data_IF_610241716470
#
_entry.id   IF_610241716470
#
_cell.length_a   1.000
_cell.length_b   1.000
_cell.length_c   1.000
_cell.angle_alpha   90.00
_cell.angle_beta   90.00
_cell.angle_gamma   90.00
#
_symmetry.space_group_name_H-M   'P 1'
#
loop_
_entity.id
_entity.type
_entity.pdbx_description
1 polymer ?
#
# COMPACT_ATOMS: atom_id res chain seq x y z
N UNK A 1 -10.52 13.03 24.24
CA UNK A 1 -11.06 12.50 23.34
C UNK A 1 -10.80 11.03 23.40
N UNK A 2 -12.05 9.90 24.30
CA UNK A 2 -11.66 8.58 24.82
C UNK A 2 -10.21 7.87 25.69
N UNK A 3 -10.49 8.15 26.94
CA UNK A 3 -9.70 7.08 27.79
C UNK A 3 -9.97 5.78 28.07
N UNK A 4 -11.29 5.25 27.46
CA UNK A 4 -11.63 4.42 26.90
C UNK A 4 -10.72 3.33 25.94
N UNK A 5 -10.04 4.24 24.80
CA UNK A 5 -9.44 3.48 23.40
C UNK A 5 -7.40 3.08 24.50
N UNK A 6 -7.33 3.78 25.16
CA UNK A 6 -6.42 3.54 26.15
C UNK A 6 -6.19 3.01 26.98
N UNK A 7 -7.44 1.99 27.39
CA UNK A 7 -7.49 1.28 28.03
C UNK A 7 -7.82 -0.42 27.36
N UNK A 8 -7.84 -0.07 25.62
CA UNK A 8 -7.69 -1.67 25.54
C UNK A 8 -6.46 -2.64 25.35
N UNK A 9 -7.02 -3.77 25.03
CA UNK A 9 -5.52 -4.40 24.83
C UNK A 9 -4.56 -4.01 23.93
N UNK A 10 -3.42 -4.17 23.96
CA UNK A 10 -2.71 -3.84 23.11
C UNK A 10 -2.31 -5.43 22.01
N UNK A 11 -2.77 -6.38 22.04
CA UNK A 11 -3.40 -7.15 21.69
C UNK A 11 -4.21 -7.17 20.16
N UNK A 12 -5.43 -6.27 20.78
CA UNK A 12 -6.40 -5.86 19.75
C UNK A 12 -6.11 -4.50 18.46
N UNK A 13 -5.37 -3.56 19.32
CA UNK A 13 -5.39 -2.60 19.25
C UNK A 13 -3.47 -2.50 18.47
N UNK A 14 -3.45 -3.24 17.90
CA UNK A 14 -1.90 -3.55 16.92
C UNK A 14 -2.46 -3.42 15.50
N UNK A 15 -1.66 -2.32 15.49
CA UNK A 15 -2.39 -1.49 13.58
C UNK A 15 -1.41 -2.40 12.81
N UNK A 16 -0.17 -3.24 12.96
CA UNK A 16 0.74 -3.74 12.22
C UNK A 16 -0.16 -5.21 11.99
N UNK A 17 -0.20 -5.44 12.64
CA UNK A 17 -1.38 -6.94 13.09
C UNK A 17 -2.57 -7.05 12.26
N UNK A 18 -3.16 -5.63 12.40
CA UNK A 18 -4.37 -5.91 11.59
C UNK A 18 -4.22 -5.53 10.51
N UNK A 19 -2.82 -4.52 9.83
CA UNK A 19 -2.85 -4.22 8.16
C UNK A 19 -2.60 -5.91 7.94
N UNK A 20 -1.58 -6.88 8.16
CA UNK A 20 -0.92 -7.63 7.31
C UNK A 20 -2.31 -8.95 7.23
N UNK A 21 -3.00 -8.88 8.51
CA UNK A 21 -4.07 -9.47 8.39
C UNK A 21 -5.08 -9.25 7.29
N UNK A 22 -5.42 -8.59 7.38
CA UNK A 22 -5.92 -7.70 6.41
C UNK A 22 -5.51 -7.84 4.79
N UNK A 23 -4.36 -7.26 4.14
CA UNK A 23 -4.06 -7.97 2.92
C UNK A 23 -3.56 -9.63 2.75
N UNK A 24 -3.96 -10.43 4.40
CA UNK A 24 -3.10 -11.86 4.34
C UNK A 24 -1.72 -11.84 3.73
N UNK A 25 -0.77 -10.93 4.40
CA UNK A 25 0.08 -10.82 4.08
C UNK A 25 1.24 -12.50 3.80
N UNK A 26 1.18 -12.86 5.04
CA UNK A 26 1.67 -14.42 4.86
C UNK A 26 1.60 -15.40 3.89
N UNK A 27 0.55 -14.90 2.95
CA UNK A 27 0.07 -15.54 2.47
C UNK A 27 -0.31 -15.06 0.56
N UNK A 28 0.41 -13.17 0.36
CA UNK A 28 0.21 -13.01 -0.26
C UNK A 28 1.92 -12.37 -0.75
N UNK A 29 2.80 -12.38 -0.23
CA UNK A 29 4.00 -12.41 0.02
C UNK A 29 5.13 -13.25 0.12
N UNK A 30 5.76 -13.75 -1.24
CA UNK A 30 6.29 -15.46 -0.92
C UNK A 30 7.47 -15.52 -0.14
N UNK A 31 7.70 -14.61 1.03
CA UNK A 31 9.16 -14.66 1.41
C UNK A 31 8.81 -15.16 2.94
N UNK A 32 8.68 -16.27 3.93
CA UNK A 32 8.55 -15.79 5.42
C UNK A 32 9.52 -14.76 5.96
N UNK A 33 10.70 -14.19 5.67
CA UNK A 33 11.48 -13.30 5.97
C UNK A 33 10.86 -12.06 6.28
N UNK A 34 9.90 -11.68 4.96
CA UNK A 34 9.46 -10.47 5.04
C UNK A 34 8.42 -9.77 6.24
N UNK A 35 7.90 -11.12 7.03
CA UNK A 35 7.03 -10.60 7.94
C UNK A 35 8.10 -10.74 9.22
N UNK A 36 8.87 -11.69 9.47
CA UNK A 36 9.87 -11.86 10.62
C UNK A 36 10.70 -10.81 10.48
N UNK A 37 11.00 -10.11 9.82
CA UNK A 37 12.00 -8.58 9.84
C UNK A 37 11.55 -7.42 9.99
N UNK A 38 12.00 -6.88 11.44
CA UNK A 38 11.57 -5.39 10.90
C UNK A 38 12.59 -4.33 10.33
N UNK A 39 13.46 -4.55 9.71
CA UNK A 39 13.67 -4.20 8.46
C UNK A 39 13.12 -2.79 7.76
N UNK A 40 11.88 -3.56 7.17
CA UNK A 40 11.06 -2.62 6.41
C UNK A 40 10.26 -1.82 7.35
N UNK A 41 9.68 -2.25 8.66
CA UNK A 41 9.06 -0.96 9.72
C UNK A 41 10.45 -0.26 10.21
N UNK A 42 11.88 -0.49 10.03
CA UNK A 42 12.92 0.28 10.61
C UNK A 42 12.72 1.81 9.81
N UNK A 43 13.13 0.78 7.81
CA UNK A 43 13.15 1.71 7.09
C UNK A 43 12.30 2.42 6.79
N UNK A 44 10.57 2.36 7.05
CA UNK A 44 9.94 3.49 6.34
C UNK A 44 9.82 4.52 7.74
N UNK A 45 10.22 3.99 9.25
CA UNK A 45 10.69 4.97 10.37
C UNK A 45 11.29 6.26 9.86
N UNK A 46 12.54 5.88 9.93
CA UNK A 46 13.71 5.68 8.86
C UNK A 46 13.77 7.67 8.29
N UNK A 47 13.07 6.44 7.18
CA UNK A 47 12.37 7.63 6.03
C UNK A 47 11.94 8.78 6.41
N UNK A 48 10.75 8.51 6.85
CA UNK A 48 9.54 9.62 7.15
C UNK A 48 9.84 10.23 8.17
N UNK A 49 10.54 9.64 9.55
CA UNK A 49 11.28 10.76 10.75
C UNK A 49 12.51 11.85 10.30
N UNK A 50 13.46 11.16 9.23
CA UNK A 50 13.92 12.06 8.59
C UNK A 50 13.20 13.14 7.37
N UNK A 51 13.01 12.42 7.43
CA UNK A 51 11.90 13.70 5.65
C UNK A 51 10.76 14.88 6.74
N UNK A 52 9.99 14.42 7.77
CA UNK A 52 9.25 14.76 8.47
C UNK A 52 9.32 17.21 8.41
N UNK A 53 10.27 17.59 7.89
CA UNK A 53 10.68 18.74 7.65
C UNK A 53 10.62 19.33 6.64
N UNK A 54 10.92 18.66 4.99
CA UNK A 54 10.97 18.75 3.59
C UNK A 54 10.29 18.21 2.90
N UNK A 55 9.70 17.05 3.53
CA UNK A 55 8.83 16.19 3.17
C UNK A 55 7.28 16.75 2.61
N UNK A 56 6.98 17.64 3.63
CA UNK A 56 5.62 18.09 3.51
C UNK A 56 5.18 18.95 1.80
N UNK A 57 6.16 19.52 1.49
CA UNK A 57 6.19 20.82 0.13
C UNK A 57 6.67 19.88 -0.99
N UNK A 58 7.51 18.53 -0.99
CA UNK A 58 7.41 18.28 -2.24
C UNK A 58 6.11 17.05 -2.53
N UNK A 59 5.93 16.74 -1.21
CA UNK A 59 4.59 15.99 -0.98
C UNK A 59 3.00 16.64 -1.80
N UNK A 60 2.98 17.81 -1.33
CA UNK A 60 1.87 18.58 -1.60
C UNK A 60 2.46 18.96 -3.49
N UNK A 61 3.42 19.14 -3.94
CA UNK A 61 3.77 19.59 -4.97
C UNK A 61 3.36 18.00 -6.18
N UNK A 62 3.95 16.83 -5.67
CA UNK A 62 3.54 15.79 -6.26
C UNK A 62 1.73 15.30 -6.43
N UNK A 63 1.19 15.91 -4.79
CA UNK A 63 0.06 15.43 -4.87
C UNK A 63 -0.87 16.09 -5.64
N UNK A 64 -0.39 17.82 -6.05
CA UNK A 64 -1.08 18.44 -6.81
C UNK A 64 -0.84 18.21 -8.71
N UNK A 65 0.68 17.82 -8.73
CA UNK A 65 0.71 16.78 -10.31
C UNK A 65 0.09 15.71 -10.27
N UNK A 66 -0.14 14.88 -9.32
CA UNK A 66 -0.67 13.44 -9.83
C UNK A 66 -2.45 13.73 -9.73
N UNK A 67 -3.05 14.82 -9.56
CA UNK A 67 -4.64 15.38 -9.33
C UNK A 67 -4.37 15.84 -10.78
N UNK A 68 -3.70 16.95 -11.12
CA UNK A 68 -3.88 17.39 -12.46
C UNK A 68 -3.96 16.34 -13.70
N UNK A 69 -2.68 15.39 -13.52
CA UNK A 69 -2.45 14.56 -14.46
C UNK A 69 -3.71 13.32 -14.70
N UNK A 70 -4.65 12.98 -13.27
CA UNK A 70 -5.32 11.71 -13.73
C UNK A 70 -6.72 12.01 -13.22
N UNK A 71 -6.80 13.59 -13.27
CA UNK A 71 -8.28 14.03 -13.03
C UNK A 71 -8.80 14.47 -13.96
N UNK A 72 -7.49 15.68 -14.13
CA UNK A 72 -7.32 16.46 -15.57
C UNK A 72 -7.54 18.19 -14.45
N UNK A 73 -7.48 19.36 -15.38
CA UNK A 73 -7.88 20.40 -15.13
C UNK A 73 -9.02 20.96 -15.09
N UNK A 74 -9.20 22.24 -14.88
CA UNK A 74 -10.96 22.76 -14.31
C UNK A 74 -11.27 22.65 -15.80
N UNK A 75 -12.68 22.53 -15.96
CA UNK A 75 -13.48 22.70 -17.52
C UNK A 75 -14.15 21.78 -18.03
N UNK A 76 -13.61 20.60 -17.91
CA UNK A 76 -14.59 19.06 -18.17
C UNK A 76 -14.62 18.07 -17.27
N UNK A 77 -16.23 17.91 -17.38
CA UNK A 77 -16.50 16.79 -16.48
C UNK A 77 -15.99 15.15 -16.72
N UNK A 78 -15.13 14.99 -16.26
CA UNK A 78 -14.81 13.62 -16.91
C UNK A 78 -15.03 12.46 -15.58
N UNK A 79 -15.78 11.60 -16.12
CA UNK A 79 -15.61 10.04 -15.45
C UNK A 79 -14.71 8.96 -14.49
N UNK A 80 -14.47 8.95 -13.48
CA UNK A 80 -12.83 8.65 -13.26
C UNK A 80 -13.16 7.26 -12.24
N UNK A 81 -12.60 6.17 -12.14
CA UNK A 81 -12.51 5.16 -11.24
C UNK A 81 -12.01 5.30 -10.13
N UNK A 82 -12.43 5.89 -8.88
CA UNK A 82 -11.95 6.37 -7.57
C UNK A 82 -10.56 5.50 -7.51
N UNK A 83 -10.89 4.07 -7.00
CA UNK A 83 -10.27 3.39 -6.83
C UNK A 83 -8.70 3.17 -7.84
N UNK A 84 -8.75 3.31 -8.90
CA UNK A 84 -7.49 3.18 -9.38
C UNK A 84 -6.85 4.58 -9.48
N UNK A 85 -7.94 5.84 -9.32
CA UNK A 85 -7.20 7.34 -9.29
C UNK A 85 -6.42 6.94 -8.03
N UNK A 86 -7.01 7.03 -7.00
CA UNK A 86 -6.91 7.24 -5.32
C UNK A 86 -5.54 6.30 -5.74
N UNK A 87 -5.65 4.91 -5.82
CA UNK A 87 -4.24 4.11 -5.87
C UNK A 87 -2.96 4.88 -7.00
N UNK A 88 -3.67 5.00 -8.00
CA UNK A 88 -2.29 5.87 -8.66
C UNK A 88 -1.85 7.26 -8.31
N UNK A 89 -2.67 7.62 -7.10
CA UNK A 89 -2.23 9.41 -6.51
C UNK A 89 -1.05 8.41 -5.46
N UNK A 90 -1.49 7.42 -4.71
CA UNK A 90 -0.77 7.35 -3.84
C UNK A 90 0.23 6.61 -3.97
N UNK A 91 0.52 5.32 -4.78
CA UNK A 91 1.45 5.04 -5.69
C UNK A 91 2.55 5.97 -5.82
N UNK A 92 2.33 7.43 -7.09
CA UNK A 92 3.30 8.16 -7.55
C UNK A 92 3.66 8.73 -6.24
N UNK A 93 3.09 9.07 -4.93
CA UNK A 93 3.21 9.71 -3.61
C UNK A 93 4.50 8.93 -2.85
N UNK A 94 4.08 7.84 -2.70
CA UNK A 94 4.91 6.75 -2.21
C UNK A 94 6.32 6.43 -2.55
N UNK A 95 5.99 6.48 -4.08
CA UNK A 95 7.72 6.06 -5.13
C UNK A 95 8.62 7.23 -5.28
N UNK A 96 7.77 9.02 -4.94
CA UNK A 96 8.46 10.10 -4.76
C UNK A 96 8.85 9.97 -3.38
N UNK A 97 8.26 10.00 -2.45
CA UNK A 97 9.13 10.03 -0.82
C UNK A 97 10.17 8.72 -0.70
N UNK A 98 9.73 7.48 -1.28
CA UNK A 98 10.73 6.31 -0.62
C UNK A 98 12.13 5.97 -1.47
N UNK A 99 11.42 6.30 -2.91
CA UNK A 99 12.30 6.18 -3.82
C UNK A 99 13.53 7.03 -4.73
N UNK A 100 12.60 8.47 -4.51
CA UNK A 100 13.05 9.63 -5.03
C UNK A 100 12.25 9.93 -6.44
N UNK A 101 12.57 11.33 -6.87
CA UNK A 101 11.72 12.37 -8.38
C UNK A 101 12.27 11.79 -9.20
N UNK A 102 13.62 11.23 -9.76
CA UNK A 102 14.27 10.09 -10.58
C UNK A 102 13.19 9.32 -11.02
N UNK A 103 13.08 8.14 -10.15
CA UNK A 103 11.80 6.77 -10.45
C UNK A 103 9.83 7.32 -10.71
N UNK A 104 9.73 8.35 -9.88
CA UNK A 104 8.67 9.15 -9.57
C UNK A 104 8.53 9.00 -10.89
N UNK A 105 8.44 9.25 -12.07
CA UNK A 105 7.90 9.51 -13.34
C UNK A 105 8.04 8.70 -14.17
N UNK A 106 8.93 7.40 -13.92
CA UNK A 106 8.48 6.06 -14.43
C UNK A 106 7.27 5.28 -14.65
N UNK A 107 6.60 5.62 -15.66
CA UNK A 107 4.71 4.96 -15.96
C UNK A 107 5.53 3.40 -15.69
N UNK A 108 5.86 2.89 -15.99
CA UNK A 108 6.09 1.60 -15.86
C UNK A 108 6.59 1.18 -14.52
N UNK A 109 7.42 1.87 -13.73
CA UNK A 109 7.37 1.30 -12.69
C UNK A 109 6.12 1.53 -11.64
N UNK A 110 5.61 2.83 -11.81
CA UNK A 110 4.20 3.10 -11.12
C UNK A 110 3.31 1.43 -11.59
N UNK A 111 3.26 1.83 -12.75
CA UNK A 111 2.13 0.43 -13.29
C UNK A 111 2.22 -0.79 -12.77
N UNK A 112 3.72 -1.30 -12.26
CA UNK A 112 4.19 -2.37 -11.69
C UNK A 112 3.92 -2.53 -10.52
N UNK A 113 3.66 -1.44 -9.87
CA UNK A 113 3.46 -1.29 -8.01
C UNK A 113 1.80 -1.30 -8.08
N UNK A 114 0.90 -0.52 -8.77
CA UNK A 114 -0.30 -0.31 -8.85
C UNK A 114 -0.89 -2.18 -8.84
N UNK A 115 -0.29 -2.45 -9.96
CA UNK A 115 -0.76 -3.95 -10.40
C UNK A 115 -0.32 -4.93 -9.49
N UNK A 116 0.83 -4.96 -8.65
CA UNK A 116 1.02 -5.95 -8.04
C UNK A 116 0.31 -5.38 -6.67
N UNK A 117 0.22 -4.40 -6.63
CA UNK A 117 -0.81 -3.94 -5.41
C UNK A 117 -2.09 -4.50 -5.26
N UNK A 118 -2.60 -4.38 -6.40
CA UNK A 118 -4.19 -5.03 -6.79
C UNK A 118 -4.34 -6.35 -6.66
N UNK A 119 -2.78 -7.15 -7.16
CA UNK A 119 -2.88 -8.39 -7.05
C UNK A 119 -3.14 -8.79 -5.70
N UNK A 120 -2.19 -8.71 -4.55
CA UNK A 120 -2.10 -8.58 -4.04
C UNK A 120 -3.78 -8.66 -3.03
N UNK A 121 -4.06 -7.62 -3.01
CA UNK A 121 -6.03 -7.27 -2.61
C UNK A 121 -7.03 -8.56 -3.18
N UNK A 122 -6.44 -8.74 -4.79
CA UNK A 122 -7.87 -9.69 -5.27
C UNK A 122 -7.23 -11.12 -4.86
N UNK A 123 -5.91 -11.31 -4.03
CA UNK A 123 -5.82 -12.76 -3.70
C UNK A 123 -6.10 -12.68 -1.96
N UNK A 124 -5.61 -11.54 -1.35
CA UNK A 124 -6.70 -11.17 0.18
C UNK A 124 -8.22 -11.66 -0.21
N UNK A 125 -8.81 -10.67 -0.65
CA UNK A 125 -9.88 -11.06 -1.04
C UNK A 125 -10.44 -12.57 -1.35
N UNK A 126 -9.82 -13.47 -2.22
CA UNK A 126 -10.10 -14.52 -2.31
C UNK A 126 -9.94 -15.20 -1.11
N UNK A 127 -8.69 -15.16 -0.17
CA UNK A 127 -8.17 -15.92 0.68
C UNK A 127 -9.24 -15.79 1.56
N UNK A 128 -10.21 -14.43 1.96
CA UNK A 128 -10.86 -14.37 2.87
C UNK A 128 -12.41 -14.81 3.08
N UNK A 129 -12.88 -15.32 1.80
CA UNK A 129 -13.93 -16.16 1.78
C UNK A 129 -13.29 -17.52 1.70
N UNK A 130 -12.29 -17.86 2.05
CA UNK A 130 -12.19 -19.59 2.62
C UNK A 130 -11.42 -19.53 4.54
N UNK A 131 -12.46 -20.44 4.34
CA UNK A 131 -11.33 -20.58 6.33
C UNK A 131 -10.16 -21.21 6.71
N UNK A 132 -9.72 -20.72 7.58
CA UNK A 132 -7.97 -20.56 7.31
C UNK A 132 -7.48 -22.55 7.60
N UNK A 133 -7.77 -23.10 7.36
CA UNK A 133 -7.82 -24.84 7.38
C UNK A 133 -7.20 -24.60 5.53
N UNK A 134 -8.41 -24.03 4.52
CA UNK A 134 -8.03 -24.07 3.47
C UNK A 134 -7.26 -23.42 3.05
N UNK A 135 -6.74 -22.16 3.57
CA UNK A 135 -5.83 -21.01 2.61
C UNK A 135 -4.05 -21.31 2.06
N UNK A 136 -3.73 -22.85 2.83
CA UNK A 136 -2.46 -22.86 1.92
C UNK A 136 -2.50 -23.65 1.19
N UNK A 137 -4.14 -24.27 0.37
CA UNK A 137 -4.33 -25.29 -0.52
C UNK A 137 -3.88 -24.07 -1.73
N UNK A 138 -5.05 -22.84 -1.50
CA UNK A 138 -5.29 -21.80 -2.26
C UNK A 138 -4.23 -21.16 -3.04
N UNK A 139 -3.46 -21.08 -2.03
CA UNK A 139 -2.07 -20.21 -2.22
C UNK A 139 -1.01 -20.89 -3.01
N UNK A 140 -1.19 -22.47 -2.87
CA UNK A 140 -0.18 -22.98 -3.36
C UNK A 140 -0.66 -23.21 -4.78
N UNK A 141 -1.77 -23.25 -5.45
CA UNK A 141 -2.66 -23.27 -6.18
C UNK A 141 -2.50 -22.27 -7.55
N UNK A 142 -2.43 -21.00 -6.95
CA UNK A 142 -2.34 -19.53 -7.66
C UNK A 142 -0.71 -19.45 -7.95
N UNK A 143 0.15 -19.96 -7.35
CA UNK A 143 1.67 -19.44 -7.98
C UNK A 143 2.42 -20.36 -8.86
N UNK A 144 1.66 -21.11 -8.88
CA UNK A 144 2.02 -22.56 -10.24
C UNK A 144 1.58 -22.18 -11.67
N UNK A 145 1.00 -20.85 -11.84
CA UNK A 145 1.04 -20.21 -13.08
C UNK A 145 1.52 -19.11 -13.34
N UNK A 146 2.35 -18.38 -12.71
CA UNK A 146 3.05 -17.19 -13.16
C UNK A 146 4.72 -17.59 -13.01
#
# INVERSE_FOLDING_TARGET
MAPWLASMSTKILNAKAFAFNTVQLKHTVGHPEILNNDMVELLIKRELTRGTGTLDVELLKELDAAMINLIGTQGDFKTVSIYNTMGGIAGRIATCIFVGKELCSSLEFLASTVRFTESICATAIVLHFFPDFMRPYVTTSGFSSV
#
